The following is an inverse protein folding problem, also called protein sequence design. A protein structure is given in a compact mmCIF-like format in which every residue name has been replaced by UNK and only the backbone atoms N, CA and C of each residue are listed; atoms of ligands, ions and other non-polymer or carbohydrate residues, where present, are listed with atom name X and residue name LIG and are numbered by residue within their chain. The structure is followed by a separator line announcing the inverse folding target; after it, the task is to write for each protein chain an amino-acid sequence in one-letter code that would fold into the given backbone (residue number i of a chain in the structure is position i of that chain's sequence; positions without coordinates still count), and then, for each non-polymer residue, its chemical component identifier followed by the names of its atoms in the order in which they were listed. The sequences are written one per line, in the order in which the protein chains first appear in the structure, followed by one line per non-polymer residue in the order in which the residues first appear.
data_IF_368097941743
#
_entry.id   IF_368097941743
#
_cell.length_a   1.000
_cell.length_b   1.000
_cell.length_c   1.000
_cell.angle_alpha   90.00
_cell.angle_beta   90.00
_cell.angle_gamma   90.00
#
_symmetry.space_group_name_H-M   'P 1'
#
loop_
_entity.id
_entity.type
_entity.pdbx_description
1 polymer ?
#
# COMPACT_ATOMS: atom_id res chain seq x y z
N UNK A 1 3.74 8.24 16.74
CA UNK A 1 3.24 9.45 16.96
C UNK A 1 3.35 10.13 15.33
N UNK A 2 2.04 10.76 14.94
CA UNK A 2 2.27 11.39 13.30
C UNK A 2 2.44 13.10 14.15
N UNK A 3 2.84 13.63 13.16
CA UNK A 3 3.58 15.31 13.66
C UNK A 3 2.71 15.88 12.35
N UNK A 4 1.87 16.86 11.92
CA UNK A 4 1.93 16.87 11.11
C UNK A 4 3.08 18.47 11.05
N UNK A 5 3.63 18.91 9.91
CA UNK A 5 4.13 19.85 9.44
C UNK A 5 4.14 20.82 9.01
N UNK A 6 3.00 20.90 7.89
CA UNK A 6 2.66 21.56 6.85
C UNK A 6 1.56 21.52 6.09
N UNK A 7 0.61 22.07 5.47
CA UNK A 7 -0.50 22.09 4.81
C UNK A 7 -0.74 22.96 3.67
N UNK A 8 -1.36 22.43 2.57
CA UNK A 8 -1.81 22.99 1.25
C UNK A 8 -3.00 22.45 1.21
N UNK A 9 -4.09 23.74 1.67
CA UNK A 9 -5.47 23.09 1.27
C UNK A 9 -5.48 22.07 2.24
N UNK A 10 -5.68 20.47 1.73
CA UNK A 10 -5.97 19.61 2.42
C UNK A 10 -4.78 18.60 2.24
N UNK A 11 -3.73 19.05 1.40
CA UNK A 11 -2.73 17.77 1.59
C UNK A 11 -1.90 18.56 2.75
N UNK A 12 -1.51 17.03 3.14
CA UNK A 12 -0.66 17.09 4.06
C UNK A 12 0.97 16.83 3.98
N UNK A 13 1.70 17.75 4.70
CA UNK A 13 3.19 17.19 4.90
C UNK A 13 3.57 16.67 6.10
N UNK A 14 3.51 15.48 6.48
CA UNK A 14 4.19 15.42 8.23
C UNK A 14 5.15 14.03 8.43
N UNK A 15 5.42 13.85 9.51
CA UNK A 15 6.62 13.03 10.01
C UNK A 15 5.54 11.65 11.10
N UNK A 16 5.51 10.20 10.51
CA UNK A 16 4.79 9.40 11.51
C UNK A 16 6.04 8.31 12.04
N UNK A 17 6.42 8.86 13.42
CA UNK A 17 7.47 8.41 14.09
C UNK A 17 6.93 6.72 14.56
N UNK A 18 7.90 6.14 14.49
CA UNK A 18 7.97 4.72 14.59
C UNK A 18 8.88 3.87 15.51
N UNK A 19 8.87 2.67 16.19
CA UNK A 19 9.82 2.09 16.89
C UNK A 19 10.83 1.63 15.54
N UNK A 20 10.68 1.49 14.28
CA UNK A 20 11.54 1.57 12.79
C UNK A 20 12.15 2.59 12.68
N UNK A 21 12.34 3.52 12.97
CA UNK A 21 12.63 5.17 12.29
C UNK A 21 11.19 5.76 12.00
N UNK A 22 11.17 6.86 11.33
CA UNK A 22 10.38 7.59 11.12
C UNK A 22 9.85 7.88 9.36
N UNK A 23 8.83 8.13 9.02
CA UNK A 23 8.38 7.91 7.70
C UNK A 23 7.82 9.61 7.28
N UNK A 24 8.14 9.62 6.47
CA UNK A 24 7.80 11.32 5.52
C UNK A 24 7.16 10.98 4.89
N UNK A 25 6.03 11.49 5.40
CA UNK A 25 4.90 11.53 4.44
C UNK A 25 4.37 12.91 3.70
N UNK A 26 3.68 12.78 2.38
CA UNK A 26 2.97 11.77 1.72
C UNK A 26 4.42 10.93 1.69
N UNK A 27 3.77 9.50 1.74
CA UNK A 27 4.54 8.17 1.22
C UNK A 27 3.99 7.01 0.36
N UNK A 28 4.88 6.39 -0.46
CA UNK A 28 4.31 5.13 -1.24
C UNK A 28 5.05 3.81 -0.78
N UNK A 29 4.32 2.96 -0.21
CA UNK A 29 4.77 1.97 0.29
C UNK A 29 4.92 0.77 -0.51
N UNK A 30 6.14 0.04 -0.85
CA UNK A 30 6.38 -0.70 -2.02
C UNK A 30 6.23 -2.45 -1.44
N UNK A 31 5.44 -3.06 -2.69
CA UNK A 31 4.65 -4.31 -1.73
C UNK A 31 5.09 -5.37 -2.08
N UNK A 32 5.83 -5.81 -1.35
CA UNK A 32 6.38 -7.20 -1.01
C UNK A 32 5.59 -8.29 0.04
N UNK A 33 4.60 -8.87 -1.48
CA UNK A 33 3.61 -9.96 -1.43
C UNK A 33 3.59 -11.25 -0.06
N UNK A 34 5.17 -11.68 -0.07
CA UNK A 34 5.09 -12.89 0.59
C UNK A 34 7.17 -12.60 1.11
N UNK A 35 7.21 -11.57 2.00
CA UNK A 35 8.49 -10.79 2.48
C UNK A 35 9.51 -10.83 1.60
N UNK A 36 9.11 -10.39 0.53
CA UNK A 36 9.91 -10.08 -1.28
C UNK A 36 8.85 -9.30 -1.79
N UNK A 37 9.49 -8.52 -2.81
CA UNK A 37 8.94 -7.45 -3.85
C UNK A 37 9.33 -8.66 -5.41
N UNK A 38 8.01 -8.94 -5.76
CA UNK A 38 7.89 -9.26 -7.06
C UNK A 38 8.65 -8.88 -8.16
N UNK A 39 9.47 -9.76 -8.64
CA UNK A 39 10.76 -9.16 -9.61
C UNK A 39 12.48 -8.89 -9.41
N UNK A 40 12.46 -9.80 -7.82
CA UNK A 40 13.91 -9.99 -7.33
C UNK A 40 14.60 -9.02 -7.18
N UNK A 41 13.70 -8.07 -6.17
CA UNK A 41 14.17 -7.32 -5.61
C UNK A 41 14.70 -7.16 -3.95
N UNK A 42 16.03 -7.09 -4.21
CA UNK A 42 16.42 -7.56 -2.76
C UNK A 42 16.76 -6.36 -1.63
N UNK A 43 16.45 -6.33 -0.41
CA UNK A 43 16.46 -5.27 0.58
C UNK A 43 17.65 -4.28 -0.25
N UNK A 44 18.87 -4.78 0.11
CA UNK A 44 19.67 -3.47 -0.40
C UNK A 44 19.42 -2.79 -1.90
N UNK A 45 18.29 -3.49 -2.83
CA UNK A 45 18.04 -2.47 -3.74
C UNK A 45 16.74 -1.98 -3.29
N UNK A 46 16.42 -2.11 -2.29
CA UNK A 46 14.97 -1.04 -1.79
C UNK A 46 15.77 0.27 -0.75
N UNK A 47 16.75 0.21 -0.12
CA UNK A 47 17.66 0.99 0.20
C UNK A 47 18.38 1.76 -0.94
N UNK A 48 18.38 1.43 -2.06
CA UNK A 48 18.46 2.00 -3.10
C UNK A 48 17.88 2.77 -3.98
N UNK A 49 16.68 2.05 -4.11
CA UNK A 49 15.53 3.31 -5.15
C UNK A 49 14.59 4.11 -3.59
N UNK A 50 14.90 4.32 -2.51
CA UNK A 50 14.96 5.23 -1.76
C UNK A 50 13.49 4.98 -0.68
N UNK A 51 13.36 3.45 -0.51
CA UNK A 51 12.11 2.91 0.09
C UNK A 51 12.23 3.26 1.50
N UNK A 52 10.98 4.06 1.97
CA UNK A 52 10.36 4.31 3.51
C UNK A 52 9.81 3.36 4.07
N UNK A 53 8.82 2.20 3.72
CA UNK A 53 7.98 1.20 4.16
C UNK A 53 8.10 -0.21 3.33
N UNK A 54 8.02 -1.01 3.39
CA UNK A 54 7.46 -1.99 2.94
C UNK A 54 6.51 -2.61 3.21
N UNK A 55 5.62 -3.12 2.78
CA UNK A 55 4.28 -3.37 3.07
C UNK A 55 4.28 -5.10 2.49
N UNK A 56 3.92 -6.30 3.91
CA UNK A 56 3.75 -7.42 3.65
C UNK A 56 2.23 -8.07 3.83
N UNK A 57 2.10 -9.01 2.95
CA UNK A 57 0.79 -9.69 2.62
C UNK A 57 0.55 -10.64 4.36
N UNK A 58 -0.43 -10.18 5.02
CA UNK A 58 -0.56 -11.13 6.81
C UNK A 58 -1.05 -12.70 5.91
N UNK A 59 -1.91 -12.44 5.10
CA UNK A 59 -2.40 -14.01 4.55
C UNK A 59 -1.44 -14.71 4.06
N UNK A 60 -0.97 -14.47 2.62
CA UNK A 60 0.28 -14.89 2.14
C UNK A 60 1.20 -15.31 3.17
N UNK A 61 1.48 -14.86 3.93
CA UNK A 61 2.56 -14.94 4.86
C UNK A 61 2.05 -16.06 6.08
N UNK A 62 1.20 -15.99 6.43
CA UNK A 62 0.36 -17.14 7.37
C UNK A 62 0.45 -18.58 6.62
N UNK A 63 -0.37 -17.97 5.20
CA UNK A 63 -0.48 -19.70 4.61
C UNK A 63 0.84 -20.03 4.01
N UNK A 64 1.94 -19.28 3.94
CA UNK A 64 3.81 -19.73 3.74
C UNK A 64 4.53 -18.78 4.06
N UNK A 65 5.65 -18.65 4.96
CA UNK A 65 5.87 -20.02 5.82
C UNK A 65 5.03 -20.48 6.63
N UNK A 66 4.03 -19.56 7.12
CA UNK A 66 3.67 -19.36 8.67
C UNK A 66 4.37 -18.38 9.50
N UNK A 67 3.37 -17.70 10.03
CA UNK A 67 3.90 -17.00 10.71
C UNK A 67 4.20 -17.33 11.88
N UNK A 68 4.28 -18.35 12.42
CA UNK A 68 4.55 -18.70 13.68
C UNK A 68 6.25 -19.51 12.98
N UNK A 69 6.40 -19.39 11.93
CA UNK A 69 8.00 -19.38 11.85
C UNK A 69 8.64 -18.41 11.89
N UNK A 70 7.75 -17.32 10.84
CA UNK A 70 8.19 -16.11 11.33
C UNK A 70 8.56 -15.52 12.65
N UNK A 71 7.96 -15.41 13.27
CA UNK A 71 8.39 -15.32 14.79
C UNK A 71 9.16 -16.58 15.28
N UNK A 72 9.03 -17.47 15.37
CA UNK A 72 10.26 -18.04 15.86
C UNK A 72 12.27 -17.77 15.48
N UNK A 73 11.96 -16.99 14.34
CA UNK A 73 12.79 -16.97 13.40
C UNK A 73 13.26 -14.43 13.60
N UNK A 74 12.14 -14.31 14.89
CA UNK A 74 12.36 -12.99 15.39
C UNK A 74 11.67 -12.12 14.39
N UNK A 75 10.84 -12.49 14.00
CA UNK A 75 9.62 -11.16 12.85
C UNK A 75 10.46 -11.10 11.88
N UNK A 76 9.52 -10.51 11.12
CA UNK A 76 9.79 -10.02 9.40
C UNK A 76 11.30 -9.60 9.22
N UNK A 77 11.14 -7.93 9.97
CA UNK A 77 12.29 -7.34 10.25
C UNK A 77 13.79 -8.13 10.25
N UNK A 78 14.04 -9.18 10.81
CA UNK A 78 15.32 -10.14 11.12
C UNK A 78 14.69 -11.67 9.73
N UNK A 79 14.23 -11.81 9.54
CA UNK A 79 13.83 -12.78 8.07
C UNK A 79 13.93 -12.40 7.20
N UNK A 80 13.25 -10.69 6.67
CA UNK A 80 14.05 -10.21 5.48
C UNK A 80 15.25 -9.52 5.44
N UNK A 81 15.60 -9.15 6.98
CA UNK A 81 16.90 -8.54 6.59
C UNK A 81 16.83 -6.60 5.95
N UNK A 82 15.58 -6.43 7.20
CA UNK A 82 14.86 -4.96 6.49
C UNK A 82 14.81 -4.46 8.11
N UNK A 83 15.75 -2.82 8.01
CA UNK A 83 15.31 -2.40 9.09
C UNK A 83 14.12 -0.86 9.47
N UNK A 84 14.15 -0.84 8.52
CA UNK A 84 13.03 0.07 8.25
C UNK A 84 11.42 -0.62 8.22
N UNK A 85 10.26 0.72 8.45
CA UNK A 85 9.33 0.08 8.59
C UNK A 85 8.57 -0.43 7.88
N UNK A 86 8.21 -1.71 8.59
CA UNK A 86 6.61 -2.91 7.51
C UNK A 86 5.07 -2.77 8.05
N UNK A 87 4.48 -2.31 6.64
CA UNK A 87 3.49 -2.29 7.23
C UNK A 87 2.49 -4.09 6.96
N UNK A 88 2.18 -3.87 7.83
CA UNK A 88 0.98 -5.23 7.28
C UNK A 88 -0.19 -5.48 7.07
N UNK A 89 -0.64 -5.84 5.84
CA UNK A 89 -2.43 -5.64 5.81
C UNK A 89 -3.17 -6.51 6.76
N UNK A 90 -4.48 -6.23 6.86
CA UNK A 90 -5.30 -7.26 7.25
C UNK A 90 -5.76 -8.76 7.18
N UNK A 91 -5.04 -9.06 5.81
CA UNK A 91 -5.67 -10.52 5.37
C UNK A 91 -6.94 -10.51 4.23
N UNK A 92 -7.95 -9.48 5.31
CA UNK A 92 -9.25 -9.26 4.91
C UNK A 92 -9.71 -9.51 3.48
N UNK A 93 -8.91 -8.58 2.65
CA UNK A 93 -8.92 -8.35 1.29
C UNK A 93 -8.46 -10.04 0.67
N UNK A 94 -7.61 -10.29 0.70
CA UNK A 94 -7.36 -11.47 0.20
C UNK A 94 -8.04 -12.66 0.46
N UNK A 95 -8.33 -12.83 1.32
CA UNK A 95 -9.69 -13.69 1.89
C UNK A 95 -11.03 -13.33 0.97
N UNK A 96 -11.75 -12.09 0.73
CA UNK A 96 -12.30 -11.51 -0.27
C UNK A 96 -12.19 -11.88 -1.41
N UNK A 97 -11.12 -12.03 -1.99
CA UNK A 97 -10.96 -11.88 -3.61
C UNK A 97 -10.35 -13.01 -4.13
N UNK A 98 -9.65 -14.02 -2.80
CA UNK A 98 -9.35 -15.43 -3.44
C UNK A 98 -9.95 -16.55 -2.94
N UNK A 99 -10.61 -16.42 -1.99
CA UNK A 99 -11.39 -17.42 -1.97
C UNK A 99 -12.71 -17.59 -2.38
N UNK A 100 -13.08 -18.16 -3.68
CA UNK A 100 -14.05 -19.18 -4.19
C UNK A 100 -15.57 -19.44 -3.16
N UNK A 101 -15.14 -20.09 -2.05
CA UNK A 101 -15.92 -20.61 -1.32
C UNK A 101 -15.74 -20.02 0.28
N UNK A 102 -16.29 -18.85 0.79
CA UNK A 102 -16.20 -18.08 1.92
C UNK A 102 -17.86 -17.94 2.62
N UNK A 103 -17.50 -18.75 3.84
CA UNK A 103 -18.64 -18.06 5.07
C UNK A 103 -18.40 -17.09 5.61
N UNK A 104 -18.99 -15.76 5.73
CA UNK A 104 -18.95 -14.47 6.65
C UNK A 104 -19.69 -14.72 7.64
N UNK A 105 -19.52 -14.44 8.87
CA UNK A 105 -20.16 -14.58 10.09
C UNK A 105 -19.75 -13.54 11.31
N UNK A 106 -20.75 -13.76 12.12
CA UNK A 106 -19.93 -12.35 12.76
C UNK A 106 -18.55 -12.12 14.01
N UNK A 107 -18.40 -13.74 14.31
CA UNK A 107 -16.68 -14.27 14.72
C UNK A 107 -15.52 -14.00 13.52
N UNK A 108 -15.71 -14.00 12.10
CA UNK A 108 -15.05 -14.35 11.38
C UNK A 108 -15.57 -14.75 9.97
N UNK A 109 -14.20 -14.98 9.22
CA UNK A 109 -14.59 -15.56 7.44
C UNK A 109 -13.37 -17.03 8.06
N UNK A 110 -14.52 -17.42 7.37
CA UNK A 110 -14.57 -19.35 6.77
C UNK A 110 -14.31 -19.60 5.70
N UNK A 111 -12.64 -20.17 5.06
CA UNK A 111 -12.53 -20.09 3.65
C UNK A 111 -11.42 -21.61 3.79
N UNK A 112 -11.60 -21.01 1.89
CA UNK A 112 -10.70 -22.69 1.72
C UNK A 112 -9.07 -21.81 1.26
N UNK A 113 -7.93 -22.02 1.90
CA UNK A 113 -6.40 -22.10 1.08
C UNK A 113 -6.48 -21.92 -0.55
N UNK A 114 -6.00 -21.19 -1.10
CA UNK A 114 -5.86 -21.15 -2.86
C UNK A 114 -4.71 -21.71 -2.59
N UNK A 115 -3.74 -22.48 -1.77
CA UNK A 115 -2.18 -23.39 -1.93
C UNK A 115 -2.61 -25.00 -2.08
N UNK A 116 -3.54 -25.29 -0.81
CA UNK A 116 -3.57 -26.19 -0.56
C UNK A 116 -4.69 -27.01 -0.05
N UNK A 117 -5.86 -26.20 -0.52
CA UNK A 117 -7.43 -26.11 0.21
C UNK A 117 -7.86 -26.56 1.24
N UNK A 118 -6.98 -26.43 2.16
CA UNK A 118 -7.43 -26.57 3.66
C UNK A 118 -8.21 -25.31 4.28
N UNK A 119 -9.10 -25.74 5.06
CA UNK A 119 -9.78 -24.64 5.75
C UNK A 119 -8.73 -23.97 6.64
N UNK A 120 -9.65 -22.63 6.32
CA UNK A 120 -8.63 -21.45 7.52
C UNK A 120 -10.21 -20.74 7.79
N UNK A 121 -9.66 -20.53 9.47
CA UNK A 121 -10.66 -19.29 9.78
C UNK A 121 -9.58 -18.01 10.28
N UNK A 122 -10.17 -17.14 10.16
CA UNK A 122 -9.62 -15.61 10.38
C UNK A 122 -10.89 -14.60 10.84
N UNK A 123 -10.54 -13.93 11.71
CA UNK A 123 -11.16 -12.53 12.48
C UNK A 123 -10.54 -12.29 13.10
N UNK A 124 -10.95 -11.14 13.41
CA UNK A 124 -9.95 -10.21 14.35
C UNK A 124 -9.05 -10.33 15.12
N UNK A 125 -9.65 -11.37 16.07
CA UNK A 125 -8.03 -11.84 16.84
C UNK A 125 -7.19 -12.73 15.96
N UNK A 126 -7.47 -13.70 15.30
CA UNK A 126 -6.81 -14.16 14.23
C UNK A 126 -5.57 -13.05 13.46
N UNK A 127 -6.44 -12.58 13.12
CA UNK A 127 -5.23 -11.14 11.96
C UNK A 127 -4.46 -10.55 12.94
N UNK A 128 -4.72 -10.24 14.25
CA UNK A 128 -4.15 -9.36 15.04
C UNK A 128 -3.38 -10.16 15.91
N UNK A 129 -3.23 -11.61 15.94
CA UNK A 129 -2.02 -11.98 16.48
C UNK A 129 -1.40 -12.70 14.94
N UNK A 130 -1.93 -12.94 14.34
CA UNK A 130 -0.99 -13.49 13.09
C UNK A 130 0.36 -11.98 12.72
N UNK A 131 -0.15 -10.81 12.41
CA UNK A 131 0.14 -9.85 12.33
C UNK A 131 1.17 -9.13 13.68
N UNK A 132 1.36 -9.65 14.82
CA UNK A 132 2.15 -9.67 16.07
C UNK A 132 3.00 -10.69 16.00
N UNK A 133 3.08 -12.01 15.21
CA UNK A 133 3.94 -13.01 15.27
C UNK A 133 4.87 -12.54 13.74
N UNK A 134 4.16 -11.92 12.77
CA UNK A 134 5.10 -11.43 11.96
C UNK A 134 5.73 -9.97 12.71
N UNK A 135 5.59 -9.00 13.85
CA UNK A 135 6.07 -8.07 14.66
C UNK A 135 6.00 -6.70 13.41
N UNK A 136 5.33 -6.46 12.49
CA UNK A 136 5.54 -5.33 11.47
C UNK A 136 5.47 -4.28 12.60
N UNK A 137 5.18 -2.81 12.33
CA UNK A 137 5.49 -1.51 12.44
C UNK A 137 4.46 -1.35 12.84
N UNK A 138 3.28 -1.19 11.57
CA UNK A 138 1.97 -1.14 11.59
C UNK A 138 0.81 -2.03 11.19
N UNK A 139 0.09 -2.46 12.10
CA UNK A 139 -0.96 -3.65 11.39
C UNK A 139 -2.18 -3.02 11.26
N UNK A 140 -2.80 -3.47 10.09
CA UNK A 140 -4.32 -3.04 9.70
C UNK A 140 -5.50 -3.96 10.88
N UNK A 141 -6.47 -3.83 10.99
CA UNK A 141 -7.35 -3.52 11.43
C UNK A 141 -8.46 -4.79 10.61
N UNK A 142 -8.51 -5.54 11.01
CA UNK A 142 -9.22 -7.12 10.12
C UNK A 142 -11.07 -6.32 9.88
N UNK A 143 -10.97 -6.66 8.56
CA UNK A 143 -12.56 -5.44 7.44
C UNK A 143 -13.09 -6.60 6.74
N UNK A 144 -14.27 -6.06 6.39
CA UNK A 144 -15.01 -6.52 5.65
C UNK A 144 -15.06 -6.04 4.46
N UNK A 145 -14.66 -5.74 3.14
CA UNK A 145 -14.60 -5.46 1.80
C UNK A 145 -15.52 -5.73 1.34
N UNK A 146 -17.41 -5.24 1.30
CA UNK A 146 -17.78 -5.39 0.10
C UNK A 146 -17.83 -4.63 -1.36
N UNK A 147 -18.49 -5.80 -2.32
CA UNK A 147 -18.23 -5.42 -3.48
C UNK A 147 -18.60 -4.00 -3.97
N UNK A 148 -18.22 -2.95 -4.66
CA UNK A 148 -18.79 -1.70 -5.14
C UNK A 148 -20.06 -1.90 -5.69
N UNK A 149 -20.44 -3.29 -5.79
CA UNK A 149 -21.81 -3.50 -6.91
C UNK A 149 -22.75 -4.03 -5.67
N UNK A 150 -22.33 -4.37 -4.35
CA UNK A 150 -23.28 -4.78 -3.47
C UNK A 150 -24.58 -4.06 -2.97
N UNK A 151 -25.24 -4.75 -2.97
CA UNK A 151 -26.84 -4.16 -2.27
C UNK A 151 -26.15 -3.20 -1.10
N UNK A 152 -27.07 -1.94 -1.03
CA UNK A 152 -26.90 -0.46 0.12
C UNK A 152 -27.06 -1.52 1.29
N UNK A 153 -28.01 -2.31 1.42
CA UNK A 153 -28.23 -2.90 2.86
C UNK A 153 -27.35 -3.83 3.30
N UNK A 154 -26.83 -4.58 2.49
CA UNK A 154 -25.62 -5.62 2.73
C UNK A 154 -24.11 -4.74 3.46
N UNK A 155 -24.24 -3.18 2.20
CA UNK A 155 -23.49 -2.57 2.91
C UNK A 155 -23.05 -1.77 3.94
N UNK A 156 -24.42 -1.74 4.49
CA UNK A 156 -24.79 -1.15 5.80
C UNK A 156 -24.51 -1.87 6.80
N UNK A 157 -24.84 -3.39 7.05
CA UNK A 157 -24.77 -4.68 7.62
C UNK A 157 -23.08 -4.91 7.96
N UNK A 158 -22.25 -4.80 6.66
CA UNK A 158 -20.67 -5.10 6.47
C UNK A 158 -20.35 -3.78 6.98
N UNK A 159 -20.23 -2.61 6.82
CA UNK A 159 -19.85 -1.44 7.87
C UNK A 159 -19.91 -1.79 9.72
N UNK A 160 -21.11 -1.97 9.56
CA UNK A 160 -21.58 -2.10 11.16
C UNK A 160 -20.53 -3.57 11.41
N UNK A 161 -20.48 -4.56 11.15
CA UNK A 161 -20.32 -5.75 11.58
C UNK A 161 -18.20 -4.70 11.88
N UNK A 162 -18.00 -4.43 10.34
CA UNK A 162 -16.32 -3.77 10.72
C UNK A 162 -16.07 -3.16 11.92
N UNK A 163 -17.06 -1.83 12.12
CA UNK A 163 -16.79 -0.99 13.47
C UNK A 163 -16.70 -2.48 15.04
N UNK A 164 -17.92 -3.44 15.09
CA UNK A 164 -17.34 -4.40 16.04
C UNK A 164 -15.77 -5.26 15.64
N UNK A 165 -15.62 -5.36 14.57
CA UNK A 165 -14.18 -6.01 14.54
C UNK A 165 -12.98 -4.96 14.66
N UNK A 166 -13.49 -4.18 14.39
CA UNK A 166 -12.34 -3.01 15.14
C UNK A 166 -12.12 -3.04 16.46
N UNK A 167 -12.86 -2.76 17.24
CA UNK A 167 -13.02 -2.69 18.14
C UNK A 167 -12.37 -4.60 18.59
N UNK A 168 -12.71 -5.44 18.39
CA UNK A 168 -11.84 -6.95 18.75
C UNK A 168 -10.76 -6.66 18.18
N UNK A 169 -9.95 -6.17 17.44
CA UNK A 169 -8.60 -6.24 16.64
C UNK A 169 -8.20 -5.30 17.92
N UNK A 170 -8.49 -3.97 17.97
CA UNK A 170 -7.82 -3.04 19.32
C UNK A 170 -7.91 -3.30 20.50
N UNK A 171 -8.79 -4.68 21.16
CA UNK A 171 -8.44 -5.15 22.38
C UNK A 171 -7.70 -5.91 22.54
N UNK A 172 -7.76 -7.14 21.18
CA UNK A 172 -6.48 -7.93 21.27
C UNK A 172 -5.04 -7.22 21.07
N UNK A 173 -5.07 -6.58 20.03
CA UNK A 173 -3.67 -5.62 19.94
C UNK A 173 -3.25 -5.37 21.27
N UNK A 174 -3.90 -4.67 21.63
CA UNK A 174 -3.65 -4.30 23.52
C UNK A 174 -2.85 -5.49 24.24
N UNK A 175 -3.99 -6.46 24.49
CA UNK A 175 -3.58 -7.79 24.88
C UNK A 175 -2.07 -8.34 24.15
N UNK A 176 -2.02 -8.62 23.40
CA UNK A 176 -0.96 -8.89 22.39
C UNK A 176 0.14 -8.14 23.48
N UNK A 177 0.13 -6.72 22.75
CA UNK A 177 1.24 -5.40 23.15
C UNK A 177 2.09 -6.02 24.91
N UNK A 178 1.20 -6.07 25.53
CA UNK A 178 1.04 -6.42 27.22
C UNK A 178 2.09 -7.85 27.22
N UNK A 179 1.85 -9.21 26.40
CA UNK A 179 2.72 -10.11 26.62
C UNK A 179 4.12 -10.26 26.92
N UNK A 180 4.73 -10.93 27.51
CA UNK A 180 6.61 -11.37 27.73
C UNK A 180 6.70 -11.20 26.30
N UNK A 181 6.78 -12.55 25.62
CA UNK A 181 7.11 -12.84 24.43
C UNK A 181 6.24 -12.37 22.92
N UNK A 182 5.70 -11.37 23.01
CA UNK A 182 5.74 -10.50 22.19
C UNK A 182 6.67 -9.46 21.70
N UNK A 183 7.26 -9.85 19.98
CA UNK A 183 8.72 -9.39 19.40
C UNK A 183 8.55 -7.74 19.56
N UNK A 184 7.51 -7.23 18.86
CA UNK A 184 7.09 -5.85 19.30
C UNK A 184 5.91 -5.45 19.89
N UNK A 185 5.82 -5.14 20.58
CA UNK A 185 5.37 -4.36 21.75
C UNK A 185 4.51 -2.66 21.18
N UNK A 186 5.25 -2.10 20.91
CA UNK A 186 4.81 -1.36 20.05
C UNK A 186 4.36 -1.50 19.10
N UNK A 187 3.69 -2.21 18.52
CA UNK A 187 2.84 -2.60 17.21
C UNK A 187 1.71 -1.24 17.02
N UNK A 188 1.61 -0.56 15.80
CA UNK A 188 0.47 -0.11 15.76
C UNK A 188 -0.49 -0.29 14.69
N UNK A 189 -1.87 0.25 14.93
CA UNK A 189 -3.07 -0.31 14.54
C UNK A 189 -3.42 0.64 13.72
N UNK A 190 -3.94 0.75 12.70
CA UNK A 190 -4.60 1.54 11.20
C UNK A 190 -5.97 0.61 11.19
N UNK A 191 -6.91 1.66 11.22
CA UNK A 191 -8.72 1.64 11.04
C UNK A 191 -8.86 1.46 10.17
N UNK A 192 -9.53 0.82 9.03
CA UNK A 192 -10.41 0.96 7.37
C UNK A 192 -11.80 1.15 7.33
N UNK A 193 -11.58 2.40 6.72
CA UNK A 193 -13.43 2.81 6.69
C UNK A 193 -13.82 2.39 5.28
N UNK A 194 -15.06 2.05 5.36
CA UNK A 194 -15.34 0.94 4.05
C UNK A 194 -16.49 1.68 3.85
N UNK A 195 -17.23 1.04 2.99
CA UNK A 195 -18.83 1.64 2.51
C UNK A 195 -19.40 1.11 0.66
N UNK A 196 -18.27 0.73 0.08
CA UNK A 196 -18.44 1.00 -0.96
C UNK A 196 -18.28 2.00 -1.86
N UNK A 197 -19.48 2.54 -2.91
CA UNK A 197 -19.40 4.05 -3.06
C UNK A 197 -20.81 4.86 -2.59
N UNK A 198 -20.88 4.24 -1.75
CA UNK A 198 -21.94 5.17 -0.50
C UNK A 198 -21.54 6.48 0.26
N UNK A 199 -21.22 7.49 -0.26
CA UNK A 199 -20.59 8.31 0.50
C UNK A 199 -21.01 8.91 2.01
N UNK A 200 -22.56 8.41 2.09
CA UNK A 200 -23.06 8.61 3.32
C UNK A 200 -22.96 7.48 4.38
N UNK A 201 -22.60 6.34 4.13
CA UNK A 201 -22.22 5.38 4.80
C UNK A 201 -20.86 5.12 4.89
N UNK A 202 -19.85 5.94 4.14
CA UNK A 202 -18.78 6.33 4.61
C UNK A 202 -18.48 7.09 5.42
N UNK A 203 -19.25 8.31 5.54
CA UNK A 203 -19.20 9.51 6.20
C UNK A 203 -19.15 9.11 7.72
N UNK A 204 -20.60 8.63 7.80
CA UNK A 204 -21.36 7.92 8.95
C UNK A 204 -20.29 6.67 9.72
N UNK A 205 -19.85 5.64 8.69
CA UNK A 205 -18.63 4.71 9.38
C UNK A 205 -17.13 5.86 9.36
N UNK A 206 -16.70 7.02 8.66
CA UNK A 206 -15.72 7.15 9.51
C UNK A 206 -15.84 8.33 10.57
N UNK A 207 -16.82 8.75 10.77
CA UNK A 207 -17.57 9.07 12.12
C UNK A 207 -17.10 8.05 13.13
N UNK A 208 -17.73 6.94 13.30
CA UNK A 208 -17.81 6.24 14.04
C UNK A 208 -16.22 5.38 14.07
N UNK A 209 -15.39 5.32 13.36
CA UNK A 209 -14.00 4.76 13.40
C UNK A 209 -13.09 5.87 14.08
N UNK A 210 -13.09 6.81 13.73
CA UNK A 210 -12.26 8.33 14.64
C UNK A 210 -12.80 8.36 15.95
N UNK A 211 -14.00 7.49 16.90
CA UNK A 211 -14.26 7.56 18.04
C UNK A 211 -13.14 6.89 18.64
N UNK A 212 -12.28 5.80 18.06
CA UNK A 212 -11.59 4.67 18.37
C UNK A 212 -9.86 5.96 17.75
N UNK A 213 -9.19 5.58 19.44
CA UNK A 213 -8.26 6.19 19.50
C UNK A 213 -7.12 5.34 18.59
N UNK A 214 -6.67 5.30 16.83
CA UNK A 214 -6.03 4.68 16.38
C UNK A 214 -5.12 5.49 16.49
N UNK A 215 -3.51 4.85 15.62
CA UNK A 215 -2.34 5.31 15.05
C UNK A 215 -2.51 6.17 14.50
N UNK A 216 -3.19 5.34 12.81
CA UNK A 216 -3.79 6.11 11.82
C UNK A 216 -5.32 5.37 10.95
N UNK A 217 -5.61 5.67 9.99
CA UNK A 217 -6.99 5.81 9.37
C UNK A 217 -7.41 5.23 8.03
N UNK A 218 -7.52 4.23 7.53
CA UNK A 218 -7.40 3.93 5.96
C UNK A 218 -8.77 3.91 5.28
N UNK A 219 -8.76 4.62 4.07
CA UNK A 219 -9.99 4.14 3.10
C UNK A 219 -9.30 2.99 2.40
N UNK A 220 -10.24 1.61 2.64
CA UNK A 220 -10.54 0.48 2.17
C UNK A 220 -11.58 0.62 0.74
N UNK A 221 -11.88 -0.80 -0.01
CA UNK A 221 -12.94 -0.63 -0.41
C UNK A 221 -12.74 -0.29 -2.16
N UNK A 222 -11.70 1.05 -2.49
CA UNK A 222 -11.70 1.68 -3.49
C UNK A 222 -10.88 1.16 -4.74
N UNK A 223 -10.86 1.66 -5.66
CA UNK A 223 -10.33 1.20 -7.04
C UNK A 223 -10.27 -0.21 -7.51
N UNK A 224 -11.76 -0.48 -7.07
CA UNK A 224 -12.56 -2.23 -7.68
C UNK A 224 -13.64 -2.25 -8.31
N UNK A 225 -13.48 -1.75 -9.10
CA UNK A 225 -14.87 -1.43 -9.90
C UNK A 225 -15.19 -0.24 -10.31
N UNK A 226 -15.01 1.01 -9.27
CA UNK A 226 -15.48 2.49 -9.50
C UNK A 226 -14.80 2.77 -10.61
N UNK A 227 -15.00 4.55 -11.16
CA UNK A 227 -14.31 5.49 -12.20
C UNK A 227 -13.37 6.18 -11.19
N UNK A 228 -12.58 6.92 -12.20
CA UNK A 228 -11.39 7.86 -11.03
C UNK A 228 -12.67 9.00 -10.31
N UNK A 229 -12.86 9.69 -11.05
CA UNK A 229 -14.23 10.71 -10.65
C UNK A 229 -14.93 10.09 -9.21
N UNK A 230 -15.65 8.52 -9.12
CA UNK A 230 -16.32 8.14 -8.01
C UNK A 230 -15.49 7.96 -7.12
N UNK A 231 -14.09 7.76 -7.31
CA UNK A 231 -13.30 7.14 -6.60
C UNK A 231 -12.33 8.86 -5.53
N UNK A 232 -12.12 9.32 -6.36
CA UNK A 232 -12.25 10.85 -6.14
C UNK A 232 -13.07 11.55 -5.15
N UNK A 233 -14.59 11.61 -5.80
CA UNK A 233 -15.17 12.11 -5.44
C UNK A 233 -15.96 11.28 -3.45
N UNK A 234 -15.34 9.97 -3.49
CA UNK A 234 -15.55 9.31 -2.31
C UNK A 234 -14.26 9.76 -0.80
N UNK A 235 -13.57 9.87 -1.37
CA UNK A 235 -11.99 10.61 -0.50
C UNK A 235 -12.41 11.81 -0.46
N UNK A 236 -12.90 12.79 -1.25
CA UNK A 236 -13.23 14.28 -0.73
C UNK A 236 -14.26 14.46 0.07
N UNK A 237 -15.01 13.50 0.23
CA UNK A 237 -16.28 13.77 1.10
C UNK A 237 -16.11 12.38 2.17
N UNK A 238 -15.36 11.66 2.66
CA UNK A 238 -14.95 11.02 3.67
C UNK A 238 -13.98 11.64 4.58
N UNK A 239 -12.47 11.94 3.82
CA UNK A 239 -11.10 12.18 4.08
C UNK A 239 -11.81 13.95 5.41
N UNK A 240 -12.53 14.70 5.36
CA UNK A 240 -12.62 15.20 6.49
C UNK A 240 -13.29 15.14 7.62
N UNK A 241 -13.92 13.42 8.05
CA UNK A 241 -14.63 12.69 9.18
C UNK A 241 -13.10 12.32 9.98
N UNK A 242 -12.61 12.13 9.25
CA UNK A 242 -10.90 11.23 9.53
C UNK A 242 -10.02 12.27 10.41
N UNK A 243 -9.44 11.80 11.40
CA UNK A 243 -8.56 12.99 12.30
C UNK A 243 -7.56 13.32 11.66
N UNK A 244 -7.05 14.77 11.22
CA UNK A 244 -6.27 15.53 10.71
C UNK A 244 -4.97 15.35 11.20
N UNK A 245 -4.89 15.12 12.28
CA UNK A 245 -3.71 14.91 13.07
C UNK A 245 -3.19 13.78 13.19
N UNK A 246 -3.35 12.37 12.41
CA UNK A 246 -3.33 11.24 12.11
C UNK A 246 -3.20 11.13 10.36
N UNK A 247 -2.08 9.98 10.11
CA UNK A 247 -2.09 9.81 8.79
C UNK A 247 -3.67 8.86 8.31
N UNK A 248 -3.42 9.48 7.04
CA UNK A 248 -4.89 8.59 6.13
C UNK A 248 -4.15 7.63 5.14
N UNK A 249 -4.53 6.68 5.49
CA UNK A 249 -4.16 5.78 3.73
C UNK A 249 -5.31 5.08 3.06
N UNK A 250 -4.98 5.40 1.56
CA UNK A 250 -5.02 4.83 0.52
C UNK A 250 -5.06 3.88 0.07
N UNK A 251 -5.69 3.02 0.34
CA UNK A 251 -5.32 0.86 -0.03
C UNK A 251 -5.23 0.71 -1.29
N UNK A 252 -4.43 0.38 -1.87
CA UNK A 252 -4.32 -0.65 -3.29
C UNK A 252 -4.40 0.80 -4.48
N UNK A 253 -4.31 1.86 -4.12
CA UNK A 253 -4.21 2.93 -4.61
C UNK A 253 -2.56 3.39 -5.14
N UNK A 254 -2.65 4.03 -6.48
CA UNK A 254 -2.85 3.72 -7.41
C UNK A 254 -1.92 4.30 -8.44
N UNK A 255 -2.32 5.03 -9.79
CA UNK A 255 -1.66 5.47 -11.00
C UNK A 255 -0.98 6.73 -10.20
N UNK A 256 0.18 7.24 -10.51
CA UNK A 256 0.82 8.66 -10.57
C UNK A 256 -0.51 9.59 -10.20
N UNK A 257 -1.16 9.81 -11.08
CA UNK A 257 -2.12 11.00 -11.41
C UNK A 257 -3.45 10.69 -10.17
N UNK A 258 -3.45 9.09 -9.69
CA UNK A 258 -3.95 8.94 -8.47
C UNK A 258 -4.06 9.41 -7.49
N UNK A 259 -2.41 9.05 -7.54
CA UNK A 259 -1.70 9.32 -5.81
C UNK A 259 -2.08 10.99 -5.77
N UNK A 260 -1.40 12.18 -6.86
CA UNK A 260 -1.46 13.46 -7.20
C UNK A 260 -2.80 13.72 -6.21
N UNK A 261 -4.15 13.42 -7.41
CA UNK A 261 -5.82 14.09 -7.05
C UNK A 261 -5.48 13.21 -5.17
N UNK A 262 -5.07 12.35 -4.89
CA UNK A 262 -5.54 11.44 -3.43
C UNK A 262 -4.72 12.94 -2.53
N UNK A 263 -3.49 12.90 -2.74
CA UNK A 263 -2.68 13.79 -1.51
C UNK A 263 -3.56 15.03 -1.68
N UNK A 264 -3.49 15.90 -2.98
CA UNK A 264 -5.01 16.94 -2.83
C UNK A 264 -6.14 16.78 -1.99
N UNK A 265 -6.49 15.90 -1.49
CA UNK A 265 -7.81 15.50 -0.73
C UNK A 265 -7.63 15.20 0.79
N UNK A 266 -6.32 15.10 0.98
CA UNK A 266 -5.35 14.67 2.42
C UNK A 266 -5.11 13.79 2.95
N UNK A 267 -4.91 12.84 2.09
CA UNK A 267 -4.21 10.99 1.63
C UNK A 267 -2.80 10.92 2.17
N UNK A 268 -2.04 10.57 3.03
CA UNK A 268 -0.81 10.29 3.26
C UNK A 268 0.18 9.10 2.97
N UNK A 269 -0.38 8.26 2.54
CA UNK A 269 -0.09 6.43 2.83
C UNK A 269 -1.06 6.06 1.87
N UNK A 270 0.03 5.50 0.37
CA UNK A 270 -0.30 4.58 -0.37
C UNK A 270 0.60 3.04 -0.90
N UNK A 271 -0.20 2.24 -1.07
CA UNK A 271 0.49 1.61 -1.82
C UNK A 271 0.18 1.15 -3.14
N UNK A 272 0.35 0.18 -3.98
CA UNK A 272 -0.37 -0.54 -5.04
C UNK A 272 0.89 -1.35 -5.76
N UNK A 273 0.17 -2.57 -6.45
CA UNK A 273 0.80 -3.38 -7.21
C UNK A 273 1.52 -3.08 -8.83
N UNK A 274 1.27 -2.17 -9.05
CA UNK A 274 1.15 -1.39 -10.16
C UNK A 274 2.68 -1.32 -11.06
N UNK A 275 3.47 -0.62 -10.17
CA UNK A 275 4.95 -0.14 -10.67
C UNK A 275 5.55 -1.71 -10.23
N UNK A 276 5.23 -2.61 -10.24
CA UNK A 276 5.76 -4.14 -9.73
C UNK A 276 5.42 -4.89 -11.48
N UNK A 277 4.48 -4.74 -11.10
CA UNK A 277 3.31 -5.42 -11.94
C UNK A 277 3.71 -5.38 -13.64
N UNK A 278 3.21 -3.81 -14.09
CA UNK A 278 3.85 -3.14 -14.64
C UNK A 278 5.20 -3.46 -15.38
N UNK A 279 6.49 -3.31 -14.38
CA UNK A 279 7.68 -3.56 -14.63
C UNK A 279 8.29 -4.84 -14.80
N UNK A 280 7.47 -6.08 -14.50
CA UNK A 280 8.00 -7.44 -14.85
C UNK A 280 7.16 -7.93 -16.39
N UNK A 281 6.17 -6.74 -16.61
CA UNK A 281 5.74 -6.99 -18.17
C UNK A 281 6.67 -5.75 -19.23
N UNK A 282 7.08 -5.42 -18.45
CA UNK A 282 7.98 -4.06 -19.68
C UNK A 282 7.77 -2.69 -19.47
N UNK A 283 6.30 -2.32 -18.89
CA UNK A 283 5.67 -1.18 -18.93
C UNK A 283 6.17 -0.35 -18.11
N UNK A 284 6.78 0.92 -18.66
CA UNK A 284 7.37 1.66 -17.47
C UNK A 284 6.88 3.21 -17.43
N UNK A 285 7.14 3.58 -15.83
CA UNK A 285 6.41 5.01 -15.71
C UNK A 285 7.62 6.11 -15.84
N UNK A 286 7.69 7.18 -16.53
CA UNK A 286 8.21 8.15 -16.36
C UNK A 286 7.91 9.79 -16.94
N UNK A 287 8.35 10.38 -16.32
CA UNK A 287 8.06 11.92 -16.53
C UNK A 287 6.82 12.44 -17.37
N UNK A 288 7.41 11.26 -18.66
CA UNK A 288 6.82 12.13 -19.91
C UNK A 288 5.60 10.69 -20.48
N UNK A 289 5.15 10.29 -19.30
CA UNK A 289 4.02 9.48 -19.49
C UNK A 289 4.77 7.56 -19.61
N UNK A 290 3.72 6.74 -19.58
CA UNK A 290 4.22 5.41 -19.53
C UNK A 290 4.90 4.74 -21.08
N UNK A 291 6.07 4.03 -21.50
CA UNK A 291 6.72 3.55 -22.28
C UNK A 291 6.73 2.09 -22.44
N UNK A 292 6.82 1.06 -23.23
CA UNK A 292 6.39 -0.71 -23.04
C UNK A 292 7.43 -0.87 -23.83
N UNK A 293 9.24 -1.17 -23.29
CA UNK A 293 10.14 -1.96 -23.68
C UNK A 293 10.25 -2.76 -24.94
N UNK A 294 8.92 -3.46 -24.89
CA UNK A 294 9.00 -4.59 -25.61
C UNK A 294 8.20 -3.91 -27.46
N UNK A 295 7.79 -2.44 -27.36
CA UNK A 295 7.91 -2.04 -28.38
C UNK A 295 9.36 -2.14 -29.74
N UNK A 296 8.86 -2.70 -30.71
CA UNK A 296 10.27 -2.27 -31.70
C UNK A 296 11.67 -1.69 -31.84
N UNK A 297 10.55 0.05 -31.67
CA UNK A 297 11.33 0.87 -31.63
C UNK A 297 12.60 1.23 -30.83
N UNK A 298 12.42 0.76 -29.35
CA UNK A 298 13.69 0.35 -29.01
C UNK A 298 14.52 -0.64 -29.20
N UNK A 299 15.00 -1.37 -30.25
CA UNK A 299 15.73 -2.24 -30.33
C UNK A 299 17.20 -1.75 -30.80
N UNK A 300 17.47 -0.16 -31.43
CA UNK A 300 18.54 0.25 -31.26
C UNK A 300 18.55 1.80 -30.16
N UNK A 301 17.87 1.57 -29.34
CA UNK A 301 17.57 2.52 -28.62
C UNK A 301 18.95 2.23 -27.12
N UNK A 302 19.81 3.02 -27.51
CA UNK A 302 20.84 3.33 -26.30
C UNK A 302 20.76 4.25 -25.50
N UNK A 303 19.64 4.89 -25.21
CA UNK A 303 19.26 5.48 -23.87
C UNK A 303 19.03 5.13 -23.18
N UNK A 304 19.06 5.82 -22.06
CA UNK A 304 18.24 5.07 -20.63
C UNK A 304 16.93 4.69 -20.38
N UNK A 305 16.29 4.02 -19.54
CA UNK A 305 14.56 4.52 -19.34
C UNK A 305 14.39 5.75 -19.42
N UNK A 306 14.79 7.02 -19.18
CA UNK A 306 14.66 7.77 -18.73
C UNK A 306 15.85 8.73 -18.62
N UNK A 307 15.66 9.76 -19.31
CA UNK A 307 17.24 10.88 -19.04
C UNK A 307 17.32 11.28 -17.70
N UNK A 308 18.44 11.54 -17.23
CA UNK A 308 18.72 12.39 -15.65
C UNK A 308 18.15 11.18 -14.72
N UNK A 309 17.08 10.33 -14.68
CA UNK A 309 17.08 9.29 -14.06
C UNK A 309 18.17 8.32 -13.18
N UNK A 310 18.18 8.52 -11.81
CA UNK A 310 19.53 7.98 -11.04
C UNK A 310 19.14 6.71 -10.41
N UNK A 311 18.13 5.88 -10.97
CA UNK A 311 17.55 4.54 -10.33
C UNK A 311 18.50 3.77 -10.84
N UNK A 312 18.80 2.49 -10.75
CA UNK A 312 20.15 1.31 -10.89
C UNK A 312 20.42 0.99 -12.37
N UNK A 313 18.84 1.19 -13.06
CA UNK A 313 18.71 0.66 -14.44
C UNK A 313 19.36 1.82 -14.90
N UNK A 314 18.81 3.00 -15.06
CA UNK A 314 19.32 3.85 -15.91
C UNK A 314 20.54 4.74 -15.97
N UNK A 315 20.85 4.40 -14.80
CA UNK A 315 22.29 4.87 -14.52
C UNK A 315 23.20 3.82 -15.56
N UNK A 316 22.72 3.03 -15.81
CA UNK A 316 23.60 1.73 -16.68
C UNK A 316 23.36 1.06 -17.54
N UNK A 317 21.93 1.00 -18.14
CA UNK A 317 21.67 0.38 -18.61
C UNK A 317 20.49 0.80 -19.84
N UNK A 318 20.99 0.33 -20.99
CA UNK A 318 20.14 1.28 -22.23
C UNK A 318 18.76 0.54 -22.39
N UNK A 319 17.81 1.00 -22.83
CA UNK A 319 16.75 0.44 -23.11
C UNK A 319 16.95 -0.42 -24.74
N UNK A 320 17.39 -0.35 -25.50
CA UNK A 320 17.91 -1.88 -25.86
C UNK A 320 18.31 -3.16 -25.68
N UNK A 321 19.62 -2.60 -24.34
CA UNK A 321 19.79 -3.66 -23.42
C UNK A 321 18.76 -4.59 -22.82
N UNK A 322 17.60 -3.83 -22.00
CA UNK A 322 17.04 -4.02 -21.17
C UNK A 322 15.59 -4.75 -22.10
N UNK A 323 15.67 -4.20 -23.05
CA UNK A 323 14.45 -5.37 -24.24
C UNK A 323 15.37 -5.98 -24.72
N UNK A 324 16.70 -6.08 -24.85
CA UNK A 324 17.23 -7.73 -25.15
C UNK A 324 16.55 -8.96 -24.50
N UNK A 325 17.32 -8.34 -22.50
CA UNK A 325 16.86 -9.31 -21.59
C UNK A 325 15.31 -9.81 -21.20
N UNK A 326 14.43 -8.71 -21.56
CA UNK A 326 13.13 -8.55 -21.47
C UNK A 326 12.69 -10.04 -22.50
N UNK A 327 13.19 -9.84 -23.47
CA UNK A 327 12.86 -10.86 -24.88
C UNK A 327 13.68 -12.54 -24.65
N UNK A 328 14.53 -12.35 -23.84
CA UNK A 328 15.03 -13.52 -23.69
C UNK A 328 14.49 -14.25 -22.55
N UNK A 329 13.62 -13.45 -21.86
CA UNK A 329 13.17 -13.90 -20.61
C UNK A 329 13.95 -14.05 -19.25
N UNK A 330 15.32 -13.27 -19.07
CA UNK A 330 16.44 -12.93 -18.52
C UNK A 330 15.52 -12.29 -17.51
N UNK A 331 15.86 -12.90 -15.88
CA UNK A 331 15.27 -12.13 -14.66
C UNK A 331 15.35 -10.68 -14.40
N UNK A 332 16.47 -10.77 -15.30
CA UNK A 332 17.41 -9.22 -14.90
C UNK A 332 17.01 -8.08 -15.87
N UNK A 333 15.90 -8.42 -16.67
CA UNK A 333 15.09 -7.16 -17.37
C UNK A 333 13.88 -7.02 -16.57
N UNK A 334 13.43 -7.99 -16.06
CA UNK A 334 12.45 -7.83 -15.14
C UNK A 334 12.67 -7.44 -13.73
N UNK A 335 14.14 -6.95 -13.44
CA UNK A 335 14.38 -7.11 -11.95
C UNK A 335 14.82 -5.35 -12.66
N UNK A 336 15.58 -4.70 -13.20
CA UNK A 336 15.72 -3.57 -13.80
C UNK A 336 14.55 -2.34 -14.01
N UNK A 337 13.47 -3.37 -14.83
CA UNK A 337 12.59 -2.77 -15.04
C UNK A 337 11.74 -2.46 -13.80
N UNK A 338 11.38 -3.45 -12.80
CA UNK A 338 10.91 -3.21 -11.32
C UNK A 338 11.62 -2.14 -10.50
N UNK A 339 13.10 -2.21 -10.44
CA UNK A 339 13.42 -0.98 -9.70
C UNK A 339 13.49 0.16 -10.68
N UNK A 340 13.64 0.38 -11.77
CA UNK A 340 13.18 1.83 -12.00
C UNK A 340 11.81 2.38 -11.80
N UNK A 341 10.22 1.62 -11.91
CA UNK A 341 8.89 2.23 -11.77
C UNK A 341 9.01 2.36 -10.39
N UNK A 342 9.49 1.45 -8.82
CA UNK A 342 9.67 1.68 -7.92
C UNK A 342 10.19 3.06 -7.34
N UNK A 343 11.82 3.48 -7.73
CA UNK A 343 12.46 4.54 -8.38
C UNK A 343 11.79 6.36 -7.94
N UNK A 344 10.95 5.58 -9.38
CA UNK A 344 10.17 6.62 -10.13
C UNK A 344 9.10 6.99 -9.28
N UNK A 345 8.25 6.26 -8.33
CA UNK A 345 7.35 6.13 -7.19
C UNK A 345 7.89 6.96 -6.17
N UNK A 346 9.01 6.26 -5.59
CA UNK A 346 9.24 7.29 -4.75
C UNK A 346 10.12 8.16 -4.71
N UNK A 347 10.56 8.86 -5.58
CA UNK A 347 11.25 9.78 -6.23
C UNK A 347 10.19 10.86 -6.43
N UNK A 348 8.75 10.20 -6.93
CA UNK A 348 7.69 11.45 -7.03
C UNK A 348 7.01 11.73 -5.80
N UNK A 349 6.64 10.62 -4.73
CA UNK A 349 6.83 11.09 -3.48
C UNK A 349 7.43 12.05 -2.96
N UNK A 350 8.82 12.11 -3.04
CA UNK A 350 9.72 13.05 -2.27
C UNK A 350 9.87 14.34 -3.18
N UNK A 351 9.59 14.74 -4.65
CA UNK A 351 9.14 15.70 -4.96
C UNK A 351 7.59 16.28 -4.23
N UNK A 352 6.89 15.32 -4.10
CA UNK A 352 5.23 15.86 -3.73
C UNK A 352 5.64 16.32 -2.12
N UNK A 353 6.21 16.02 -1.01
CA UNK A 353 6.90 16.36 0.05
C UNK A 353 7.78 18.01 0.12
N UNK A 354 9.16 17.96 -1.57
CA UNK A 354 9.43 19.23 -1.28
C UNK A 354 8.47 20.11 -1.92
N UNK A 355 7.50 19.93 -2.65
CA UNK A 355 6.41 20.57 -3.38
C UNK A 355 5.76 21.30 -1.79
N UNK A 356 5.29 20.45 -1.05
CA UNK A 356 4.73 20.92 0.07
C UNK A 356 4.84 21.82 1.10
N UNK A 357 6.67 21.18 1.12
CA UNK A 357 7.06 21.98 1.91
C UNK A 357 7.98 23.13 1.56
N UNK A 358 7.58 23.85 0.49
CA UNK A 358 7.60 25.04 -0.11
C UNK A 358 6.59 25.84 -0.48
N UNK A 359 4.98 25.49 -0.52
CA UNK A 359 3.73 25.60 -0.24
C UNK A 359 3.69 25.71 -2.02
N UNK A 360 3.87 24.84 -2.61
CA UNK A 360 3.83 24.93 -4.03
C UNK A 360 3.07 23.44 -4.74
N UNK A 361 2.62 23.09 -4.17
CA UNK A 361 2.22 21.82 -4.44
C UNK A 361 1.39 21.53 -5.68
N UNK A 362 0.23 22.67 -5.57
CA UNK A 362 -0.77 22.64 -6.74
C UNK A 362 -0.04 23.33 -7.94
N UNK A 363 1.09 23.69 -8.01
CA UNK A 363 1.57 24.16 -9.28
C UNK A 363 2.33 22.61 -9.85
N UNK A 364 3.21 22.12 -8.92
CA UNK A 364 3.94 20.69 -9.05
C UNK A 364 2.83 19.92 -9.59
N UNK A 365 1.73 19.41 -8.77
CA UNK A 365 0.76 18.88 -9.63
C UNK A 365 0.11 18.91 -10.69
N UNK A 366 0.35 20.29 -11.37
CA UNK A 366 -0.41 20.34 -12.73
C UNK A 366 0.68 20.47 -13.83
N UNK A 367 1.83 20.77 -13.11
CA UNK A 367 3.48 20.23 -14.45
C UNK A 367 3.35 18.83 -14.59
N UNK A 368 3.29 18.31 -13.35
CA UNK A 368 3.45 16.65 -13.19
C UNK A 368 2.28 15.80 -14.52
N UNK A 369 1.14 16.45 -14.02
CA UNK A 369 0.07 15.63 -15.20
C UNK A 369 0.29 16.11 -16.19
N UNK A 370 0.75 17.62 -16.62
CA UNK A 370 0.67 18.10 -18.40
C UNK A 370 1.70 17.26 -18.56
N UNK A 371 3.11 17.50 -18.14
CA UNK A 371 4.47 16.28 -18.64
C UNK A 371 4.12 14.77 -18.54
N UNK A 372 2.82 13.93 -18.05
CA UNK A 372 2.43 12.82 -17.68
C UNK A 372 2.06 12.95 -19.49
N UNK A 373 1.15 13.72 -19.78
CA UNK A 373 0.23 13.36 -20.59
C UNK A 373 0.66 13.62 -22.18
N UNK A 374 1.69 14.26 -22.09
CA UNK A 374 2.78 14.39 -23.23
C UNK A 374 4.11 13.82 -23.16
N UNK A 375 3.68 12.28 -24.29
CA UNK A 375 4.63 11.07 -24.30
C UNK A 375 6.06 12.44 -25.45
N UNK A 376 6.91 11.62 -24.65
CA UNK A 376 8.56 12.07 -25.42
C UNK A 376 8.34 10.80 -26.55
N UNK A 377 8.58 10.56 -28.12
CA UNK A 377 8.27 9.86 -28.45
C UNK A 377 9.88 9.00 -28.93
#
# INVERSE_FOLDING_TARGET
MYKLLKQEGRAKRGEFHTVHGVIQTPVFMNVGTAAAIKGAVSTEDLEGIKTQVELSNTYHLHVRPGDEVIKKLGGLHKFMSWDKPILTDSGGFQVFSLAKLRKIKEEGVYFNSHIDGRKIFMGPEESMQIQSNLASTIAMAFDECPSSKAERSYVQNSVDRTVRWLKRCQDEMRRLNSLEGTINKNQMLFGINQGAIFSDIRIEHAKRIAEFELDGYALGGLAVGETHEEMYHIIEETVPYLPVNKPTYLMGVGTPANILEAVERGVDFFDCVYPTRNGRHGHLYTNHGKINLFNAKYELDDRPIEEGCQCPACRRYSRAYIRHLLKAKEMLGMRLCVLHNLYFYNTMMEEIRDALDTGRFAEYKKQKLDNMATPLD
#
